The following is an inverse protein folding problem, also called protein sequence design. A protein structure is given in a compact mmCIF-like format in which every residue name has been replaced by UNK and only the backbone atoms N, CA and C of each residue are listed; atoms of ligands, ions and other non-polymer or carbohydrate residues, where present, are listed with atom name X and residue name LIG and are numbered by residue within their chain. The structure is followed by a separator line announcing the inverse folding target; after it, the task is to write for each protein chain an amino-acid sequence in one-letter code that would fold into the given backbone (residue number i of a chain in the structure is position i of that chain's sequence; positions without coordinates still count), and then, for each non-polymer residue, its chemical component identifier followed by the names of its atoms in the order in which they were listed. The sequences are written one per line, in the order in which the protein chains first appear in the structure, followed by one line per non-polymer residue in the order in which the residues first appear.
data_IF_128104192519
#
_entry.id   IF_128104192519
#
_cell.length_a   1.000
_cell.length_b   1.000
_cell.length_c   1.000
_cell.angle_alpha   90.00
_cell.angle_beta   90.00
_cell.angle_gamma   90.00
#
_symmetry.space_group_name_H-M   'P 1'
#
loop_
_entity.id
_entity.type
_entity.pdbx_description
1 polymer ?
#
# COMPACT_ATOMS: atom_id res chain seq x y z
N UNK A 1 -57.88 31.94 -28.89
CA UNK A 1 -58.00 33.18 -28.83
C UNK A 1 -56.68 34.17 -28.02
N UNK A 2 -56.00 35.13 -28.76
CA UNK A 2 -54.89 36.09 -27.94
C UNK A 2 -55.42 36.58 -27.09
N UNK A 3 -54.67 37.02 -26.43
CA UNK A 3 -54.05 38.66 -25.35
C UNK A 3 -53.99 38.13 -24.07
N UNK A 4 -52.57 38.38 -23.26
CA UNK A 4 -51.80 39.86 -23.62
C UNK A 4 -50.74 40.04 -22.47
N UNK A 5 -49.56 40.27 -22.44
CA UNK A 5 -48.32 40.26 -21.72
C UNK A 5 -48.23 41.92 -21.63
N UNK A 6 -48.12 42.81 -20.89
CA UNK A 6 -46.80 42.51 -19.82
C UNK A 6 -46.48 43.06 -18.20
N UNK A 7 -45.32 43.04 -18.30
CA UNK A 7 -44.11 43.92 -16.98
C UNK A 7 -44.45 44.19 -15.48
N UNK A 8 -43.45 43.83 -14.85
CA UNK A 8 -42.15 44.48 -13.82
C UNK A 8 -40.99 43.45 -13.19
N UNK A 9 -40.50 43.56 -14.10
CA UNK A 9 -39.29 44.27 -13.36
C UNK A 9 -38.50 44.33 -11.96
N UNK A 10 -37.14 44.49 -11.76
CA UNK A 10 -36.39 44.11 -10.61
C UNK A 10 -36.81 42.95 -10.08
N UNK A 11 -35.21 41.87 -9.84
CA UNK A 11 -34.28 42.14 -9.49
C UNK A 11 -32.90 41.57 -10.02
N UNK A 12 -31.48 41.53 -10.82
CA UNK A 12 -30.82 42.63 -10.12
C UNK A 12 -30.16 42.51 -8.84
N UNK A 13 -28.94 41.63 -8.95
CA UNK A 13 -27.94 41.22 -8.13
C UNK A 13 -28.02 40.22 -7.32
N UNK A 14 -27.53 38.89 -8.20
CA UNK A 14 -26.32 38.43 -7.43
C UNK A 14 -25.76 37.66 -8.94
N UNK A 15 -24.66 38.56 -9.10
CA UNK A 15 -23.53 38.11 -10.18
C UNK A 15 -22.30 39.07 -9.13
N UNK A 16 -21.94 37.86 -8.26
CA UNK A 16 -20.83 38.35 -7.02
C UNK A 16 -19.67 37.49 -6.89
N UNK A 17 -18.99 37.02 -7.79
CA UNK A 17 -17.23 36.50 -6.89
C UNK A 17 -17.77 35.05 -7.03
N UNK A 18 -16.80 34.22 -8.34
CA UNK A 18 -15.38 34.36 -8.34
C UNK A 18 -14.71 34.24 -7.26
N UNK A 19 -14.85 32.31 -6.90
CA UNK A 19 -13.62 31.65 -6.02
C UNK A 19 -13.16 31.05 -7.12
N UNK A 20 -11.61 31.92 -7.86
CA UNK A 20 -10.84 31.08 -8.47
C UNK A 20 -9.89 29.96 -7.86
N UNK A 21 -10.92 28.65 -8.15
CA UNK A 21 -10.27 27.18 -8.27
C UNK A 21 -9.09 27.34 -8.63
N UNK A 22 -8.10 27.43 -6.99
CA UNK A 22 -6.99 27.54 -7.09
C UNK A 22 -6.25 26.45 -8.09
N UNK A 23 -5.33 26.86 -9.12
CA UNK A 23 -4.55 25.67 -9.51
C UNK A 23 -3.72 25.02 -8.56
N UNK A 24 -3.96 23.95 -7.94
CA UNK A 24 -2.91 23.45 -6.97
C UNK A 24 -1.85 22.87 -7.91
N UNK A 25 -0.74 23.45 -8.05
CA UNK A 25 0.69 23.24 -8.89
C UNK A 25 0.44 22.03 -8.11
N UNK A 26 0.42 21.10 -9.01
CA UNK A 26 0.86 19.95 -8.64
C UNK A 26 2.15 19.73 -8.37
N UNK A 27 2.72 18.84 -7.17
CA UNK A 27 3.92 18.79 -6.66
C UNK A 27 4.04 17.87 -7.98
N UNK A 28 5.57 17.72 -8.64
CA UNK A 28 5.88 16.10 -9.81
C UNK A 28 5.53 15.32 -8.72
N UNK A 29 4.47 14.20 -8.89
CA UNK A 29 4.81 12.90 -7.86
C UNK A 29 5.84 12.66 -8.35
N UNK A 30 6.13 11.95 -6.71
CA UNK A 30 7.79 11.45 -6.63
C UNK A 30 7.92 10.05 -7.47
N UNK A 31 8.98 9.78 -7.64
CA UNK A 31 8.86 8.76 -8.95
C UNK A 31 8.61 7.26 -7.90
N UNK A 32 7.83 6.26 -9.18
CA UNK A 32 7.64 5.06 -8.42
C UNK A 32 8.59 4.79 -7.99
N UNK A 33 8.17 4.06 -6.80
CA UNK A 33 9.30 2.97 -5.75
C UNK A 33 9.38 2.13 -6.51
N UNK A 34 11.21 1.43 -6.51
CA UNK A 34 11.55 0.43 -7.62
C UNK A 34 10.29 -0.72 -7.42
N UNK A 35 10.14 -1.43 -7.76
CA UNK A 35 9.49 -2.37 -8.16
C UNK A 35 10.03 -4.00 -7.04
N UNK A 36 9.37 -4.46 -6.11
CA UNK A 36 9.93 -5.31 -4.96
C UNK A 36 9.85 -6.53 -5.76
N UNK A 37 10.25 -7.02 -7.30
CA UNK A 37 10.11 -8.22 -7.43
C UNK A 37 11.40 -9.11 -7.53
N UNK A 38 11.34 -10.49 -7.31
CA UNK A 38 12.37 -11.36 -7.12
C UNK A 38 11.96 -12.39 -7.96
N UNK A 39 12.85 -12.76 -8.99
CA UNK A 39 12.63 -13.73 -9.46
C UNK A 39 11.08 -14.14 -10.45
N UNK A 40 10.69 -13.08 -10.28
CA UNK A 40 8.96 -12.82 -11.03
C UNK A 40 7.71 -12.81 -9.91
N UNK A 41 8.46 -12.87 -8.79
CA UNK A 41 7.65 -12.31 -7.61
C UNK A 41 7.83 -11.51 -6.79
N UNK A 42 6.23 -10.84 -6.99
CA UNK A 42 6.16 -9.36 -6.28
C UNK A 42 6.05 -9.81 -4.66
N UNK A 43 7.00 -9.36 -4.49
CA UNK A 43 7.38 -9.23 -2.79
C UNK A 43 6.53 -7.85 -1.75
N UNK A 44 5.54 -7.35 -2.89
CA UNK A 44 5.15 -6.22 -2.14
C UNK A 44 3.58 -6.56 -2.03
N UNK A 45 3.02 -7.76 -2.84
CA UNK A 45 2.13 -8.73 -2.48
C UNK A 45 2.09 -9.62 -1.11
N UNK A 46 0.92 -10.03 -0.96
CA UNK A 46 1.09 -11.44 0.23
C UNK A 46 1.89 -12.35 -0.38
N UNK A 47 2.56 -12.96 0.04
CA UNK A 47 3.92 -14.15 -0.20
C UNK A 47 4.20 -15.57 0.68
N UNK A 48 3.72 -16.75 0.28
CA UNK A 48 3.38 -17.63 1.28
C UNK A 48 4.78 -18.46 0.82
N UNK A 49 6.28 -18.54 2.28
CA UNK A 49 7.29 -18.95 1.84
C UNK A 49 7.15 -20.83 2.40
N UNK A 50 7.34 -21.66 1.83
CA UNK A 50 7.22 -23.15 2.32
C UNK A 50 8.63 -23.97 2.53
N UNK A 51 8.86 -24.23 3.87
CA UNK A 51 10.27 -24.70 4.01
C UNK A 51 10.27 -26.60 4.51
N UNK A 52 11.01 -27.32 3.53
CA UNK A 52 10.84 -28.72 4.02
C UNK A 52 11.98 -29.11 4.89
N UNK A 53 11.26 -29.91 5.97
CA UNK A 53 11.89 -30.32 7.18
C UNK A 53 12.77 -29.38 8.21
N UNK A 54 12.53 -29.06 9.41
CA UNK A 54 11.24 -29.41 9.84
C UNK A 54 10.69 -28.77 8.83
N UNK A 55 9.19 -29.31 8.85
CA UNK A 55 8.12 -28.45 7.96
C UNK A 55 7.74 -27.01 8.39
N UNK A 56 7.82 -26.20 7.68
CA UNK A 56 7.28 -24.68 8.27
C UNK A 56 7.07 -23.89 7.44
N UNK A 57 6.05 -22.72 7.37
CA UNK A 57 5.86 -21.85 6.85
C UNK A 57 5.86 -20.77 7.31
N UNK A 58 6.16 -19.58 6.56
CA UNK A 58 6.46 -17.85 6.43
C UNK A 58 4.76 -17.62 5.53
N UNK A 59 4.31 -16.79 6.20
CA UNK A 59 3.15 -15.70 5.24
C UNK A 59 4.29 -14.18 5.11
N UNK A 60 4.14 -14.11 4.58
CA UNK A 60 3.99 -12.13 4.31
C UNK A 60 2.87 -11.74 3.90
N UNK A 61 2.45 -10.84 4.95
CA UNK A 61 1.00 -10.02 4.24
C UNK A 61 1.14 -9.08 3.84
N UNK A 62 2.37 -8.43 3.38
CA UNK A 62 2.45 -6.65 3.28
C UNK A 62 2.81 -5.83 4.96
N UNK A 63 2.32 -6.38 5.66
CA UNK A 63 2.47 -5.97 7.30
C UNK A 63 2.64 -6.57 8.25
N UNK A 64 2.55 -7.80 8.01
CA UNK A 64 3.25 -9.21 9.16
C UNK A 64 3.64 -10.36 8.27
N UNK A 65 4.67 -10.14 9.19
CA UNK A 65 4.97 -12.16 8.80
C UNK A 65 4.57 -12.84 9.67
N UNK A 66 3.90 -13.62 9.31
CA UNK A 66 3.36 -15.30 10.53
C UNK A 66 3.97 -16.77 9.70
N UNK A 67 5.22 -16.66 10.93
CA UNK A 67 5.49 -18.41 11.15
C UNK A 67 4.85 -18.81 11.90
N UNK A 68 4.62 -20.23 10.83
CA UNK A 68 3.79 -21.45 11.56
C UNK A 68 4.78 -22.75 11.69
N UNK A 69 5.03 -23.86 11.89
CA UNK A 69 5.18 -24.87 12.52
C UNK A 69 5.14 -26.16 12.81
N UNK A 70 4.95 -27.56 12.80
CA UNK A 70 4.43 -28.61 13.13
C UNK A 70 4.41 -28.53 14.61
N UNK A 71 5.16 -28.62 15.45
CA UNK A 71 5.44 -28.68 16.22
C UNK A 71 6.19 -26.94 17.50
N UNK A 72 5.61 -26.33 16.48
CA UNK A 72 6.05 -24.81 16.89
C UNK A 72 5.08 -24.01 16.94
N UNK A 73 4.65 -23.22 18.49
CA UNK A 73 3.37 -22.15 18.61
C UNK A 73 3.58 -21.18 17.23
N UNK A 74 2.49 -20.50 16.85
CA UNK A 74 2.98 -19.75 15.62
C UNK A 74 3.02 -18.36 16.43
N UNK A 75 4.52 -17.86 15.41
CA UNK A 75 4.94 -16.63 15.89
C UNK A 75 4.71 -15.27 14.95
N UNK A 76 4.38 -14.33 15.33
CA UNK A 76 4.11 -13.18 14.11
C UNK A 76 5.17 -11.66 14.88
N UNK A 77 4.98 -11.43 13.68
CA UNK A 77 6.38 -10.41 13.47
C UNK A 77 5.83 -8.87 13.15
N UNK A 78 6.16 -7.70 12.82
CA UNK A 78 6.20 -6.58 11.94
C UNK A 78 6.94 -7.11 10.80
N UNK A 79 6.69 -6.43 9.29
CA UNK A 79 7.13 -7.47 8.35
C UNK A 79 8.08 -6.46 7.99
N UNK A 80 9.00 -6.21 7.62
CA UNK A 80 10.01 -4.91 7.23
C UNK A 80 9.90 -5.15 5.73
N UNK A 81 10.13 -3.73 4.85
CA UNK A 81 10.63 -3.99 3.32
C UNK A 81 11.77 -4.53 3.43
N UNK A 82 11.47 -5.59 2.46
CA UNK A 82 12.77 -6.42 1.78
C UNK A 82 13.94 -5.57 1.17
N UNK A 83 14.72 -5.80 1.39
CA UNK A 83 16.34 -4.93 0.56
C UNK A 83 16.60 -6.34 -0.33
N UNK A 84 16.38 -5.95 -1.63
CA UNK A 84 17.02 -6.55 -2.65
C UNK A 84 18.11 -6.24 -3.36
N UNK A 85 19.41 -7.39 -3.62
CA UNK A 85 20.31 -7.29 -4.34
C UNK A 85 20.66 -8.81 -4.51
N UNK A 86 20.77 -8.03 -6.22
CA UNK A 86 20.51 -8.90 -7.53
C UNK A 86 19.50 -10.15 -7.13
N UNK A 87 20.01 -11.32 -7.06
CA UNK A 87 18.88 -12.10 -7.12
C UNK A 87 18.72 -13.01 -5.29
N UNK A 88 18.53 -11.96 -4.35
CA UNK A 88 18.21 -12.26 -3.32
C UNK A 88 17.93 -11.12 -2.50
N UNK A 89 16.66 -11.67 -1.83
CA UNK A 89 15.85 -10.60 -1.04
C UNK A 89 16.33 -10.98 0.62
N UNK A 90 16.37 -10.67 1.36
CA UNK A 90 16.71 -10.23 2.78
C UNK A 90 15.57 -9.54 3.53
N UNK A 91 14.72 -9.99 4.41
CA UNK A 91 13.99 -9.72 5.20
C UNK A 91 14.64 -9.53 6.91
N UNK A 92 14.54 -8.77 7.87
CA UNK A 92 15.15 -8.99 9.52
C UNK A 92 13.85 -8.19 9.95
N UNK A 93 13.49 -9.00 11.11
CA UNK A 93 12.42 -8.58 11.81
C UNK A 93 12.61 -9.36 13.20
N UNK A 94 11.39 -8.67 14.33
CA UNK A 94 11.83 -9.23 15.79
C UNK A 94 10.23 -9.72 15.85
N UNK A 95 9.68 -10.64 16.15
CA UNK A 95 8.59 -11.25 17.03
C UNK A 95 8.07 -10.48 17.78
N UNK A 96 6.55 -10.64 18.25
CA UNK A 96 5.90 -9.96 19.53
C UNK A 96 6.66 -11.03 21.11
N UNK A 97 7.29 -11.54 20.56
CA UNK A 97 7.82 -13.11 21.41
C UNK A 97 9.25 -12.96 22.28
N UNK A 98 9.70 -11.91 20.97
CA UNK A 98 11.55 -11.75 20.89
C UNK A 98 12.27 -12.44 20.02
N UNK A 99 11.04 -13.64 19.31
CA UNK A 99 12.52 -14.62 18.41
C UNK A 99 12.80 -13.61 17.33
N UNK A 100 14.08 -13.61 16.46
CA UNK A 100 14.71 -12.92 15.78
C UNK A 100 14.18 -13.66 14.03
N UNK A 101 13.54 -13.33 13.57
CA UNK A 101 13.92 -13.96 12.07
C UNK A 101 14.85 -12.93 11.00
N UNK A 102 15.75 -13.87 10.68
CA UNK A 102 16.34 -13.47 9.58
C UNK A 102 15.82 -14.36 8.24
N UNK A 103 15.23 -13.46 7.32
CA UNK A 103 14.49 -14.59 6.27
C UNK A 103 15.70 -14.29 4.77
N UNK A 104 15.96 -14.96 4.10
CA UNK A 104 16.91 -14.76 2.87
C UNK A 104 16.07 -15.79 2.22
N UNK A 105 15.48 -14.80 0.96
CA UNK A 105 14.73 -15.41 -0.44
C UNK A 105 15.87 -15.49 -1.47
N UNK A 106 16.26 -16.40 -2.64
CA UNK A 106 16.93 -16.76 -3.59
C UNK A 106 16.06 -17.23 -4.67
#
# INVERSE_FOLDING_TARGET
MRLLVPAAVASVLILSACSQGGETSGTPAAPAAPALVLSGVDLTQPVRLLGTEPFWGIELTGQELVYSGVERPEQRAPQPKPVIQGTVATLQTTSTTGTVFDVTLT
#
